data_IF_733468418787
#
_entry.id   IF_733468418787
#
_cell.length_a   1.000
_cell.length_b   1.000
_cell.length_c   1.000
_cell.angle_alpha   90.00
_cell.angle_beta   90.00
_cell.angle_gamma   90.00
#
_symmetry.space_group_name_H-M   'P 1'
#
loop_
_entity.id
_entity.type
_entity.pdbx_description
1 polymer ?
#
# COMPACT_ATOMS: atom_id res chain seq x y z
N UNK A 1 -12.87 -22.47 2.45
CA UNK A 1 -14.24 -22.24 1.75
C UNK A 1 -14.32 -20.38 2.52
N UNK A 2 -14.45 -19.81 3.59
CA UNK A 2 -14.46 -18.35 4.07
C UNK A 2 -13.79 -17.52 3.57
N UNK A 3 -12.41 -17.60 3.25
CA UNK A 3 -11.72 -16.77 2.20
C UNK A 3 -11.92 -16.75 1.16
N UNK A 4 -12.48 -17.53 0.72
CA UNK A 4 -12.79 -17.69 -1.15
C UNK A 4 -13.94 -16.86 -1.29
N UNK A 5 -14.87 -17.09 -0.45
CA UNK A 5 -15.94 -16.12 -0.49
C UNK A 5 -16.25 -14.79 0.17
N UNK A 6 -15.17 -14.32 0.90
CA UNK A 6 -14.92 -12.77 1.10
C UNK A 6 -14.35 -12.71 -0.27
N UNK A 7 -13.29 -12.93 -0.98
CA UNK A 7 -12.56 -12.09 -2.32
C UNK A 7 -13.64 -12.23 -3.20
N UNK A 8 -14.58 -13.30 -3.19
CA UNK A 8 -15.43 -13.13 -4.22
C UNK A 8 -16.55 -11.82 -4.15
N UNK A 9 -16.99 -11.67 -2.98
CA UNK A 9 -17.49 -10.34 -2.71
C UNK A 9 -16.98 -9.18 -2.95
N UNK A 10 -15.55 -8.99 -2.27
CA UNK A 10 -15.15 -8.17 -2.89
C UNK A 10 -14.65 -7.74 -3.90
N UNK A 11 -14.37 -8.41 -5.00
CA UNK A 11 -14.12 -8.29 -6.23
C UNK A 11 -14.89 -7.83 -6.62
N UNK A 12 -16.65 -8.79 -6.63
CA UNK A 12 -17.47 -8.56 -6.95
C UNK A 12 -18.34 -6.89 -6.72
N UNK A 13 -17.82 -6.26 -5.56
CA UNK A 13 -18.03 -4.91 -5.04
C UNK A 13 -17.38 -3.84 -5.92
N UNK A 14 -15.86 -4.43 -6.69
CA UNK A 14 -14.88 -3.25 -6.60
C UNK A 14 -15.37 -2.62 -7.97
N UNK A 15 -14.62 -0.95 -7.74
CA UNK A 15 -15.18 -0.68 -9.24
C UNK A 15 -13.94 -1.19 -10.05
N UNK A 16 -14.20 -1.02 -11.24
CA UNK A 16 -13.65 -1.10 -12.86
C UNK A 16 -13.36 0.15 -13.63
N UNK A 17 -12.68 0.49 -14.26
CA UNK A 17 -10.92 -0.26 -13.93
C UNK A 17 -10.29 0.28 -12.70
N UNK A 18 -9.88 -1.25 -12.17
CA UNK A 18 -8.88 -0.96 -10.76
C UNK A 18 -7.69 -1.19 -10.74
N UNK A 19 -6.77 -0.31 -9.93
CA UNK A 19 -5.51 -1.37 -10.06
C UNK A 19 -5.51 -1.74 -8.48
N UNK A 20 -4.66 -3.12 -7.69
CA UNK A 20 -4.71 -3.60 -7.10
C UNK A 20 -3.20 -4.20 -6.42
N UNK A 21 -2.91 -4.01 -5.41
CA UNK A 21 -2.08 -4.72 -4.50
C UNK A 21 -2.45 -5.50 -3.53
N UNK A 22 -1.13 -6.29 -2.79
CA UNK A 22 -1.64 -7.10 -1.76
C UNK A 22 -1.46 -6.72 -0.47
N UNK A 23 -2.43 -6.89 0.19
CA UNK A 23 -1.90 -6.78 2.31
C UNK A 23 -1.05 -8.07 2.01
N UNK A 24 -0.90 -7.57 3.61
CA UNK A 24 0.14 -9.45 4.84
C UNK A 24 -1.42 -10.02 4.33
N UNK A 25 -2.30 -10.08 4.75
CA UNK A 25 -3.58 -11.20 4.88
C UNK A 25 -4.04 -11.86 3.80
N UNK A 26 -3.77 -10.95 2.52
CA UNK A 26 -3.95 -11.55 1.14
C UNK A 26 -3.02 -12.99 0.75
N UNK A 27 -3.77 -13.43 0.18
CA UNK A 27 -3.65 -14.64 -0.48
C UNK A 27 -3.19 -14.85 -1.96
N UNK A 28 -1.78 -14.32 -2.47
CA UNK A 28 -1.71 -13.74 -3.88
C UNK A 28 -2.24 -14.84 -4.83
N UNK A 29 -1.68 -16.49 -4.64
CA UNK A 29 -2.15 -17.52 -5.69
C UNK A 29 -3.82 -17.56 -5.50
N UNK A 30 -4.58 -16.87 -4.77
CA UNK A 30 -5.84 -17.09 -4.88
C UNK A 30 -6.84 -16.17 -5.88
N UNK A 31 -5.78 -15.13 -5.81
CA UNK A 31 -6.48 -13.69 -6.71
C UNK A 31 -6.73 -14.00 -8.06
N UNK A 32 -6.32 -14.72 -8.77
CA UNK A 32 -6.33 -14.22 -10.34
C UNK A 32 -7.49 -15.34 -10.46
N UNK A 33 -8.09 -16.04 -9.56
CA UNK A 33 -9.56 -16.66 -9.31
C UNK A 33 -10.65 -15.56 -9.29
N UNK A 34 -10.69 -14.44 -8.53
CA UNK A 34 -11.57 -13.73 -8.74
C UNK A 34 -11.13 -12.40 -9.32
N UNK A 35 -10.85 -12.06 -10.13
CA UNK A 35 -10.28 -10.80 -11.14
C UNK A 35 -11.66 -10.72 -11.63
N UNK A 36 -12.16 -9.27 -11.71
CA UNK A 36 -13.11 -9.21 -13.24
C UNK A 36 -12.43 -8.42 -14.08
N UNK A 37 -13.17 -8.21 -15.12
CA UNK A 37 -12.82 -7.33 -16.59
C UNK A 37 -12.18 -6.24 -16.17
N UNK A 38 -11.04 -5.64 -16.24
CA UNK A 38 -10.56 -4.03 -15.61
C UNK A 38 -9.67 -4.27 -14.33
N UNK A 39 -9.27 -5.40 -13.61
CA UNK A 39 -8.62 -5.22 -12.30
C UNK A 39 -7.42 -5.93 -12.91
N UNK A 40 -6.47 -5.06 -12.45
CA UNK A 40 -4.97 -5.81 -12.76
C UNK A 40 -4.29 -5.74 -11.35
N UNK A 41 -3.45 -6.66 -10.90
CA UNK A 41 -2.69 -6.71 -10.13
C UNK A 41 -1.37 -6.13 -10.14
N UNK A 42 -0.60 -5.62 -9.40
CA UNK A 42 0.41 -4.90 -9.34
C UNK A 42 1.37 -5.30 -8.11
N UNK A 43 2.15 -5.82 -8.70
CA UNK A 43 3.15 -5.54 -7.67
C UNK A 43 4.65 -5.80 -7.60
N UNK A 44 5.40 -4.92 -7.08
CA UNK A 44 6.79 -4.57 -7.71
C UNK A 44 6.87 -3.78 -9.23
N UNK A 45 6.03 -3.37 -9.24
CA UNK A 45 5.63 -2.71 -10.51
C UNK A 45 4.96 -1.45 -11.09
N UNK A 46 5.27 -0.90 -11.86
CA UNK A 46 4.76 0.40 -12.46
C UNK A 46 3.62 0.95 -12.87
N UNK A 47 3.02 2.02 -12.96
CA UNK A 47 2.09 2.05 -14.57
C UNK A 47 2.01 4.03 -14.36
N UNK A 48 2.11 4.37 -15.70
CA UNK A 48 1.80 5.74 -15.90
C UNK A 48 -0.25 5.81 -15.89
N UNK A 49 -0.46 6.86 -15.42
CA UNK A 49 -1.39 7.48 -15.21
C UNK A 49 -1.90 8.84 -15.34
N UNK A 50 -2.45 9.41 -16.45
CA UNK A 50 -2.13 10.94 -16.78
C UNK A 50 -1.40 11.44 -16.44
N UNK A 51 -0.17 10.95 -17.01
CA UNK A 51 1.44 11.37 -16.81
C UNK A 51 2.15 11.29 -15.77
N UNK A 52 1.20 10.46 -14.41
CA UNK A 52 2.00 10.35 -13.37
C UNK A 52 2.63 9.06 -13.21
N UNK A 53 3.67 8.64 -12.78
CA UNK A 53 4.41 7.43 -12.18
C UNK A 53 3.57 6.36 -11.15
N UNK A 54 2.99 5.54 -11.40
CA UNK A 54 2.61 4.73 -9.53
C UNK A 54 3.37 3.83 -9.48
N UNK A 55 3.78 3.32 -8.65
CA UNK A 55 4.44 2.30 -8.04
C UNK A 55 3.86 1.46 -6.89
N UNK A 56 3.89 -0.07 -6.66
CA UNK A 56 3.28 -0.81 -6.51
C UNK A 56 3.98 -1.95 -5.60
N UNK A 57 3.79 -1.86 -4.39
CA UNK A 57 4.33 -2.69 -3.46
C UNK A 57 3.11 -3.49 -2.22
N UNK A 58 3.12 -4.60 -2.40
CA UNK A 58 2.36 -5.33 -1.09
C UNK A 58 2.91 -5.93 -0.55
N UNK A 59 2.26 -6.94 0.50
CA UNK A 59 2.99 -7.46 1.58
C UNK A 59 3.22 -7.01 2.37
N UNK A 60 3.68 -7.80 3.15
CA UNK A 60 3.57 -7.24 5.05
C UNK A 60 5.50 -7.98 5.52
N UNK A 61 6.09 -7.68 6.20
CA UNK A 61 7.50 -8.28 6.93
C UNK A 61 7.27 -9.30 7.86
N UNK A 62 7.72 -10.33 7.76
CA UNK A 62 7.37 -11.29 8.45
C UNK A 62 7.91 -10.84 10.14
N UNK A 63 6.19 -11.13 10.92
CA UNK A 63 6.01 -10.71 11.86
C UNK A 63 5.40 -12.13 13.02
N UNK A 64 5.16 -11.91 14.10
CA UNK A 64 4.65 -13.01 15.04
C UNK A 64 3.24 -13.57 14.83
N UNK A 65 2.65 -12.76 14.04
CA UNK A 65 1.30 -13.20 13.47
C UNK A 65 1.24 -13.99 12.50
N UNK A 66 2.27 -14.46 11.50
CA UNK A 66 2.91 -15.14 10.63
C UNK A 66 1.34 -15.12 9.75
N UNK A 67 1.41 -14.05 8.86
CA UNK A 67 -0.04 -13.60 8.01
C UNK A 67 0.59 -14.27 6.18
N UNK A 68 -0.54 -14.37 5.95
CA UNK A 68 -0.34 -15.61 4.35
C UNK A 68 0.98 -14.58 3.12
N UNK A 69 0.93 -13.45 3.29
CA UNK A 69 1.92 -13.21 2.75
C UNK A 69 2.71 -11.98 3.60
N UNK A 70 3.96 -12.47 4.18
CA UNK A 70 4.89 -12.25 4.73
C UNK A 70 6.25 -12.17 4.10
N UNK A 71 7.04 -11.25 3.78
CA UNK A 71 8.55 -11.24 2.57
C UNK A 71 9.43 -10.83 4.25
N UNK A 72 10.39 -11.65 4.01
CA UNK A 72 11.99 -10.79 4.22
C UNK A 72 12.06 -9.26 4.28
N UNK A 73 13.16 -8.91 4.96
CA UNK A 73 13.28 -7.38 4.45
C UNK A 73 14.15 -7.48 3.61
N UNK A 74 15.15 -8.20 3.13
CA UNK A 74 15.94 -8.62 1.93
C UNK A 74 14.80 -8.86 0.32
N UNK A 75 13.83 -9.32 0.69
CA UNK A 75 12.47 -9.71 -0.62
C UNK A 75 12.03 -8.24 -0.65
N UNK A 76 11.56 -7.59 0.57
CA UNK A 76 10.49 -6.73 0.87
C UNK A 76 11.60 -5.09 0.03
N UNK A 77 12.75 -5.01 0.34
CA UNK A 77 13.96 -4.35 -0.20
C UNK A 77 14.15 -4.65 -1.77
N UNK A 78 14.01 -5.69 -1.94
CA UNK A 78 14.42 -5.61 -3.49
C UNK A 78 12.84 -5.44 -4.39
N UNK A 79 11.95 -5.66 -3.84
CA UNK A 79 10.78 -5.18 -4.75
C UNK A 79 10.28 -3.63 -4.72
N UNK A 80 11.21 -2.94 -3.33
CA UNK A 80 10.84 -1.41 -3.49
C UNK A 80 11.93 -0.92 -4.64
N UNK A 81 13.22 -1.31 -4.64
CA UNK A 81 14.16 -1.29 -5.53
C UNK A 81 13.94 -1.41 -6.78
N UNK A 82 13.18 -2.19 -7.51
CA UNK A 82 12.73 -2.60 -8.25
C UNK A 82 11.81 -1.48 -9.26
N UNK A 83 11.30 -0.68 -8.43
CA UNK A 83 10.09 0.13 -8.92
C UNK A 83 11.04 1.35 -9.61
N UNK A 84 12.17 1.54 -9.59
CA UNK A 84 13.23 3.18 -9.83
C UNK A 84 12.25 4.30 -9.31
N UNK A 85 12.42 5.37 -10.10
CA UNK A 85 12.05 6.78 -9.52
C UNK A 85 10.06 6.70 -9.92
N UNK A 86 9.85 6.92 -8.92
CA UNK A 86 7.99 7.25 -8.92
C UNK A 86 7.22 8.39 -8.68
N UNK A 87 6.27 8.88 -9.13
CA UNK A 87 5.21 10.15 -8.66
C UNK A 87 4.23 9.95 -7.56
N UNK A 88 4.27 8.81 -7.52
CA UNK A 88 3.02 8.40 -6.25
C UNK A 88 3.29 6.81 -6.24
N UNK A 89 3.85 6.56 -4.82
CA UNK A 89 4.06 5.46 -4.17
C UNK A 89 3.03 4.86 -3.60
N UNK A 90 2.27 3.62 -3.84
CA UNK A 90 2.07 2.88 -3.22
C UNK A 90 2.17 1.59 -2.72
N UNK A 91 2.19 1.27 -1.37
CA UNK A 91 2.67 0.19 -1.04
C UNK A 91 1.27 -0.35 0.78
N UNK A 92 1.18 -1.74 0.72
CA UNK A 92 0.68 -1.93 2.25
C UNK A 92 0.77 -1.49 3.46
N UNK A 93 2.46 -1.27 3.91
CA UNK A 93 3.17 -1.09 4.77
C UNK A 93 3.39 0.44 4.63
N UNK A 94 3.53 0.93 6.07
CA UNK A 94 3.78 2.41 5.97
C UNK A 94 5.38 2.19 6.24
N UNK A 95 5.69 3.38 6.01
CA UNK A 95 7.51 3.57 6.37
C UNK A 95 7.64 3.47 7.80
N UNK A 96 9.14 3.18 7.99
CA UNK A 96 9.12 2.90 9.23
C UNK A 96 9.58 4.38 10.38
N UNK A 97 8.40 4.85 10.24
CA UNK A 97 8.51 6.29 11.20
C UNK A 97 7.36 5.80 12.52
N UNK A 98 7.84 5.66 13.58
CA UNK A 98 7.33 4.80 15.15
C UNK A 98 5.79 5.45 14.88
N UNK A 99 5.67 7.16 14.98
CA UNK A 99 4.10 7.70 14.75
C UNK A 99 3.25 7.20 13.73
N UNK A 100 3.99 7.18 12.59
CA UNK A 100 3.23 6.14 11.57
C UNK A 100 2.66 4.71 11.87
N UNK A 101 3.44 4.11 12.89
CA UNK A 101 3.15 3.02 12.86
C UNK A 101 2.63 2.20 14.32
N UNK A 102 2.89 2.97 14.97
CA UNK A 102 1.59 3.01 16.16
C UNK A 102 0.10 3.26 15.75
N UNK A 103 -0.38 1.67 16.64
CA UNK A 103 -1.71 1.69 16.36
C UNK A 103 -2.38 2.09 17.72
N UNK A 104 -3.40 2.98 17.51
CA UNK A 104 -4.00 3.83 19.30
C UNK A 104 -5.09 2.72 19.74
N UNK A 105 -5.74 2.24 19.16
CA UNK A 105 -6.68 1.05 19.84
C UNK A 105 -6.10 -0.33 19.75
N UNK A 106 -4.73 -1.02 19.06
CA UNK A 106 -4.64 -2.26 19.30
C UNK A 106 -3.44 -1.80 20.08
N UNK A 107 -3.04 -0.49 20.94
CA UNK A 107 -2.03 -0.38 21.69
C UNK A 107 -0.72 -0.85 21.48
N UNK A 108 0.33 -0.94 20.22
CA UNK A 108 1.01 -1.63 19.77
C UNK A 108 1.57 -0.80 18.59
N UNK A 109 3.04 -1.12 17.97
CA UNK A 109 3.43 -1.00 17.08
C UNK A 109 3.07 -1.93 15.87
N UNK A 110 2.86 -1.80 14.65
CA UNK A 110 3.15 -2.85 13.60
C UNK A 110 3.70 -2.49 12.60
N UNK A 111 4.26 -3.74 11.90
CA UNK A 111 5.22 -3.41 10.88
C UNK A 111 5.34 -2.21 9.87
N UNK A 112 6.49 -1.20 10.06
CA UNK A 112 6.50 -0.48 9.00
C UNK A 112 8.34 -1.49 8.05
N UNK A 113 8.23 -0.33 6.87
CA UNK A 113 9.52 -0.83 6.13
C UNK A 113 10.58 0.41 6.44
N UNK A 114 11.37 -0.46 6.68
CA UNK A 114 13.00 0.91 6.42
C UNK A 114 13.25 0.58 5.29
N UNK A 115 13.17 -0.19 4.24
CA UNK A 115 13.39 0.07 2.92
C UNK A 115 12.18 0.92 2.12
N UNK A 116 10.77 1.01 2.39
CA UNK A 116 10.32 1.99 1.97
C UNK A 116 10.62 3.37 2.61
N UNK A 117 11.45 3.92 3.72
CA UNK A 117 11.37 5.03 4.07
C UNK A 117 12.72 5.41 3.30
N UNK A 118 13.34 4.80 3.47
CA UNK A 118 15.03 4.89 2.67
C UNK A 118 14.40 5.19 1.35
N UNK A 119 13.26 4.42 0.35
CA UNK A 119 13.34 4.61 -0.94
C UNK A 119 12.35 6.37 -1.02
N UNK A 120 11.88 6.53 -0.07
CA UNK A 120 11.01 7.90 -0.11
C UNK A 120 11.95 8.94 0.35
N UNK A 121 12.98 8.67 1.26
CA UNK A 121 14.30 10.04 1.54
C UNK A 121 14.99 9.73 -0.25
N UNK A 122 15.50 8.87 -0.69
CA UNK A 122 16.25 9.02 -1.86
C UNK A 122 15.26 9.63 -3.41
N UNK A 123 14.28 8.59 -3.55
CA UNK A 123 13.48 9.49 -4.63
C UNK A 123 12.32 10.49 -4.63
N UNK A 124 12.24 10.26 -3.64
CA UNK A 124 10.96 11.86 -2.72
C UNK A 124 9.69 11.93 -3.67
N UNK A 125 8.82 10.72 -3.77
CA UNK A 125 8.04 10.70 -4.48
C UNK A 125 6.81 11.99 -3.82
N UNK A 126 6.23 12.37 -4.91
CA UNK A 126 5.04 13.75 -4.51
C UNK A 126 4.33 12.97 -3.29
N UNK A 127 3.60 12.13 -3.33
CA UNK A 127 3.10 11.07 -2.54
C UNK A 127 3.37 9.70 -2.08
N UNK A 128 3.40 9.33 -0.96
CA UNK A 128 3.21 7.91 -0.55
C UNK A 128 2.18 7.39 0.09
N UNK A 129 1.29 6.94 -0.59
CA UNK A 129 0.22 6.26 0.25
C UNK A 129 0.32 4.83 0.67
N UNK A 130 -0.44 4.39 2.03
CA UNK A 130 -0.36 3.20 2.50
C UNK A 130 -1.42 2.77 3.84
N UNK A 131 -1.99 1.39 3.66
CA UNK A 131 -2.61 1.27 4.95
C UNK A 131 -1.80 0.66 6.00
N UNK A 132 -2.12 -1.25 6.37
CA UNK A 132 -1.58 -2.01 7.88
C UNK A 132 -2.37 -1.58 8.71
N UNK A 133 -1.71 -0.01 9.23
CA UNK A 133 -2.48 0.35 10.68
C UNK A 133 -3.31 0.88 10.09
N UNK A 134 -4.76 0.46 11.14
CA UNK A 134 -6.21 0.90 11.31
C UNK A 134 -6.36 1.87 11.69
N UNK A 135 -5.75 2.11 12.98
CA UNK A 135 -5.93 3.30 13.78
C UNK A 135 -4.70 3.86 14.26
N UNK A 136 -3.90 4.88 13.07
CA UNK A 136 -2.41 5.46 13.24
C UNK A 136 -2.56 6.48 14.31
N UNK A 137 -1.41 6.32 15.51
CA UNK A 137 -1.63 7.63 15.75
C UNK A 137 -1.51 8.75 15.25
N UNK A 138 -0.64 8.56 14.19
CA UNK A 138 -0.57 9.78 13.11
C UNK A 138 -0.73 9.48 11.64
N UNK A 139 -1.69 10.13 11.29
CA UNK A 139 -2.22 9.49 9.90
C UNK A 139 -1.73 9.74 8.72
N UNK A 140 -0.97 10.98 9.04
CA UNK A 140 -0.02 11.75 7.78
C UNK A 140 1.83 12.05 8.63
N UNK A 141 2.76 11.88 7.68
CA UNK A 141 4.26 12.77 7.95
C UNK A 141 4.11 13.36 6.56
N UNK A 142 5.60 13.91 6.72
CA UNK A 142 6.22 14.56 5.58
C UNK A 142 7.49 14.28 5.97
N UNK A 143 8.43 13.68 4.98
CA UNK A 143 9.31 12.91 4.66
C UNK A 143 9.85 13.73 3.20
N UNK A 144 10.72 14.91 3.93
CA UNK A 144 11.48 15.80 2.27
C UNK A 144 9.93 16.60 1.69
N UNK A 145 10.12 16.34 0.75
CA UNK A 145 8.71 16.94 -0.51
C UNK A 145 7.49 15.73 -0.13
N UNK A 146 7.55 14.94 0.12
CA UNK A 146 6.69 13.65 0.20
C UNK A 146 5.69 13.50 1.54
N UNK A 147 4.74 13.22 0.95
CA UNK A 147 3.20 13.40 1.60
C UNK A 147 3.23 11.94 2.39
N UNK A 148 3.78 11.59 2.92
CA UNK A 148 3.16 10.09 3.73
C UNK A 148 1.83 10.10 4.10
N UNK A 149 0.81 9.51 3.49
CA UNK A 149 -0.26 8.99 3.82
C UNK A 149 -0.86 7.59 4.33
N UNK A 150 -1.80 7.42 5.60
CA UNK A 150 -2.45 6.45 5.55
C UNK A 150 -4.03 6.88 5.27
N UNK A 151 -4.08 5.89 4.15
CA UNK A 151 -5.58 6.19 3.32
C UNK A 151 -6.37 5.19 3.92
N UNK A 152 -6.33 4.86 5.30
CA UNK A 152 -7.42 4.38 6.43
C UNK A 152 -7.96 3.02 5.95
N UNK A 153 -8.29 2.75 7.12
CA UNK A 153 -8.55 1.07 6.95
C UNK A 153 -10.58 1.13 6.39
N UNK A 154 -10.67 1.32 5.33
CA UNK A 154 -11.67 0.91 4.37
C UNK A 154 -13.11 0.39 5.48
N UNK A 155 -13.23 -0.91 6.35
CA UNK A 155 -13.82 -1.30 7.19
C UNK A 155 -14.53 -0.53 8.12
N UNK A 156 -13.51 0.24 8.89
CA UNK A 156 -13.51 1.12 9.85
C UNK A 156 -14.72 2.35 9.27
N UNK A 157 -13.94 3.17 8.61
CA UNK A 157 -14.37 4.08 7.93
C UNK A 157 -15.87 4.19 6.77
N UNK A 158 -16.01 2.90 5.94
CA UNK A 158 -16.94 2.96 4.62
C UNK A 158 -16.85 3.77 3.45
N UNK A 159 -15.76 4.88 3.36
CA UNK A 159 -15.51 5.34 2.75
C UNK A 159 -13.77 5.36 2.32
N UNK A 160 -13.64 5.62 0.46
CA UNK A 160 -12.42 5.54 0.66
C UNK A 160 -11.48 6.71 0.97
N UNK A 161 -10.34 6.77 0.77
CA UNK A 161 -9.57 8.07 0.36
C UNK A 161 -9.35 8.68 -0.90
N UNK A 162 -9.42 10.14 -1.09
CA UNK A 162 -9.61 10.29 -2.54
C UNK A 162 -8.61 11.15 -3.06
N UNK A 163 -7.79 11.19 -3.92
CA UNK A 163 -6.30 11.90 -4.43
C UNK A 163 -7.04 12.83 -5.88
N UNK A 164 -6.79 13.97 -5.57
CA UNK A 164 -7.02 14.71 -7.02
C UNK A 164 -5.80 15.07 -7.60
N UNK A 165 -5.43 14.03 -9.09
CA UNK A 165 -4.15 13.75 -10.15
C UNK A 165 -3.70 15.15 -10.38
N UNK A 166 -4.44 16.11 -10.42
CA UNK A 166 -4.46 17.05 -10.98
C UNK A 166 -3.57 18.60 -10.31
N UNK A 167 -4.05 18.13 -8.52
CA UNK A 167 -3.11 18.60 -7.96
C UNK A 167 -1.65 17.90 -7.92
N UNK A 168 -1.46 16.68 -7.90
CA UNK A 168 -0.05 16.17 -8.00
C UNK A 168 0.56 16.57 -9.32
N UNK A 169 0.03 16.80 -10.50
CA UNK A 169 0.32 16.81 -11.86
C UNK A 169 0.96 18.80 -11.29
N UNK A 170 0.45 19.57 -11.00
CA UNK A 170 1.23 20.91 -10.08
C UNK A 170 2.22 21.01 -10.05
N UNK A 171 2.43 20.06 -8.90
CA UNK A 171 3.51 19.72 -7.66
C UNK A 171 4.76 19.03 -8.77
N UNK A 172 4.49 18.29 -10.07
CA UNK A 172 5.78 18.31 -10.66
C UNK A 172 6.55 18.79 -11.17
#
# INVERSE_FOLDING_TARGET
AMVRLQYEQMFDAMPSPALLTYGNVDVPALWPQFLRDGHQVLDAQTVTIDGLTFGFVGGGLVSPMRTPYELTEEEYAAKVAALGPVDVLCTHLPPAIPELCYDTVARRFEMGSAATLDYVREHQPLVHLYGHVHQPHRPRARVGRTECINVGHFHGRQFPYALDLSDLQRRR
#
